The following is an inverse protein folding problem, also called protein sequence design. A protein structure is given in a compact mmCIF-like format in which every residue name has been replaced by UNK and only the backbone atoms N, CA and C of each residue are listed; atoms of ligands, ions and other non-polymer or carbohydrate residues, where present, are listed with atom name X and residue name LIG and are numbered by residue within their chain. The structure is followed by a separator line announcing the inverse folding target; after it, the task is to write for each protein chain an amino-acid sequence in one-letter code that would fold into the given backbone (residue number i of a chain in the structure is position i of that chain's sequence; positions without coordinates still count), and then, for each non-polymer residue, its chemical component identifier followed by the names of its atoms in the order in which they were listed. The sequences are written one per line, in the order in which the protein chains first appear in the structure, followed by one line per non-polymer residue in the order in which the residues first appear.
data_IF_646367915515
#
_entry.id   IF_646367915515
#
_cell.length_a   1.000
_cell.length_b   1.000
_cell.length_c   1.000
_cell.angle_alpha   90.00
_cell.angle_beta   90.00
_cell.angle_gamma   90.00
#
_symmetry.space_group_name_H-M   'P 1'
#
loop_
_entity.id
_entity.type
_entity.pdbx_description
1 polymer ?
#
# COMPACT_ATOMS: atom_id res chain seq x y z
N UNK A 1 -1.47 17.00 -12.41
CA UNK A 1 -1.75 16.12 -12.87
C UNK A 1 -2.83 16.49 -14.14
N UNK A 2 -2.53 15.97 -15.73
CA UNK A 2 -3.78 16.45 -16.35
C UNK A 2 -4.80 14.80 -15.94
N UNK A 3 -6.26 15.32 -15.67
CA UNK A 3 -7.08 14.53 -15.42
C UNK A 3 -7.01 12.92 -16.38
N UNK A 4 -6.31 12.41 -15.79
CA UNK A 4 -6.87 10.73 -16.51
C UNK A 4 -7.95 10.30 -16.68
N UNK A 5 -8.31 10.23 -18.49
CA UNK A 5 -9.82 9.31 -18.56
C UNK A 5 -10.28 8.85 -17.26
N UNK A 6 -11.57 9.23 -17.14
CA UNK A 6 -12.42 9.18 -15.85
C UNK A 6 -12.54 7.45 -16.37
N UNK A 7 -11.41 6.56 -15.32
CA UNK A 7 -12.05 5.15 -15.53
C UNK A 7 -13.55 4.77 -15.27
N UNK A 8 -14.35 4.20 -15.98
CA UNK A 8 -15.84 3.80 -15.40
C UNK A 8 -15.38 2.84 -14.60
N UNK A 9 -16.31 2.02 -13.89
CA UNK A 9 -16.65 0.73 -13.52
C UNK A 9 -16.65 -0.48 -14.22
N UNK A 10 -17.38 -0.38 -15.78
CA UNK A 10 -17.04 -0.93 -16.82
C UNK A 10 -16.19 -2.02 -17.64
N UNK A 11 -15.31 -0.12 -16.97
CA UNK A 11 -13.68 -0.71 -18.21
C UNK A 11 -13.13 -2.08 -16.83
N UNK A 12 -13.19 -2.45 -16.21
CA UNK A 12 -12.63 -3.37 -14.88
C UNK A 12 -13.60 -5.13 -15.36
N UNK A 13 -14.57 -5.03 -16.36
CA UNK A 13 -15.04 -6.25 -17.02
C UNK A 13 -13.89 -7.15 -17.38
N UNK A 14 -12.93 -6.55 -18.25
CA UNK A 14 -11.92 -7.42 -19.15
C UNK A 14 -10.75 -8.06 -17.86
N UNK A 15 -10.91 -7.16 -16.83
CA UNK A 15 -9.76 -7.99 -15.76
C UNK A 15 -10.64 -8.24 -14.40
N UNK A 16 -11.35 -8.19 -14.18
CA UNK A 16 -11.95 -8.36 -12.81
C UNK A 16 -12.41 -9.88 -13.34
N UNK A 17 -12.96 -10.69 -11.73
CA UNK A 17 -13.67 -12.04 -11.99
C UNK A 17 -15.01 -11.61 -12.31
N UNK A 18 -15.76 -12.40 -13.57
CA UNK A 18 -16.45 -12.78 -13.93
C UNK A 18 -17.77 -12.59 -12.74
N UNK A 19 -18.64 -11.53 -13.25
CA UNK A 19 -19.81 -11.00 -12.44
C UNK A 19 -19.39 -9.99 -11.61
N UNK A 20 -17.66 -9.82 -11.28
CA UNK A 20 -18.16 -8.78 -10.16
C UNK A 20 -18.48 -7.53 -10.51
N UNK A 21 -18.48 -6.60 -11.42
CA UNK A 21 -18.93 -5.46 -12.09
C UNK A 21 -20.48 -5.44 -12.06
N UNK A 22 -20.74 -6.43 -12.77
CA UNK A 22 -22.75 -6.42 -12.68
C UNK A 22 -22.76 -6.71 -11.17
N UNK A 23 -22.03 -6.80 -10.03
CA UNK A 23 -22.54 -7.14 -8.59
C UNK A 23 -22.51 -5.99 -8.06
N UNK A 24 -21.83 -5.09 -8.33
CA UNK A 24 -20.72 -3.69 -7.70
C UNK A 24 -22.49 -3.14 -8.15
N UNK A 25 -22.72 -3.10 -9.97
CA UNK A 25 -23.64 -2.27 -9.96
C UNK A 25 -25.01 -2.25 -9.43
N UNK A 26 -25.42 -3.83 -9.13
CA UNK A 26 -26.77 -3.94 -8.27
C UNK A 26 -26.46 -3.17 -6.47
N UNK A 27 -25.44 -3.55 -6.24
CA UNK A 27 -25.06 -2.49 -4.88
C UNK A 27 -25.22 -1.24 -4.52
N UNK A 28 -24.54 -0.69 -5.94
CA UNK A 28 -24.72 0.79 -6.16
C UNK A 28 -25.84 1.40 -6.14
N UNK A 29 -27.09 0.48 -7.05
CA UNK A 29 -28.02 1.76 -7.45
C UNK A 29 -28.94 0.97 -5.98
N UNK A 30 -28.48 0.37 -4.95
CA UNK A 30 -29.44 0.09 -4.03
C UNK A 30 -29.12 1.30 -2.89
N UNK A 31 -27.39 1.90 -3.22
CA UNK A 31 -26.91 2.80 -2.34
C UNK A 31 -26.67 4.37 -3.31
N UNK A 32 -27.59 4.03 -4.27
CA UNK A 32 -27.86 5.65 -5.08
C UNK A 32 -28.01 6.76 -4.63
N UNK A 33 -27.58 8.05 -4.31
CA UNK A 33 -27.90 8.95 -3.61
C UNK A 33 -27.31 9.03 -1.97
N UNK A 34 -26.67 7.93 -1.44
CA UNK A 34 -26.15 8.20 -0.27
C UNK A 34 -24.61 8.92 -0.44
N UNK A 35 -24.55 10.05 0.70
CA UNK A 35 -23.00 10.63 1.04
C UNK A 35 -21.99 10.23 1.54
N UNK A 36 -21.24 9.89 0.87
CA UNK A 36 -19.89 9.40 1.72
C UNK A 36 -18.70 10.41 1.64
N UNK A 37 -18.22 11.30 2.27
CA UNK A 37 -16.86 11.64 2.86
C UNK A 37 -15.72 11.25 3.37
N UNK A 38 -14.79 11.26 2.54
CA UNK A 38 -13.31 10.79 3.18
C UNK A 38 -12.58 12.00 3.64
N UNK A 39 -11.69 11.68 4.52
CA UNK A 39 -11.26 12.91 5.17
C UNK A 39 -9.68 12.26 5.49
N UNK A 40 -8.98 12.68 4.57
CA UNK A 40 -7.15 12.59 5.00
C UNK A 40 -6.16 13.53 4.84
N UNK A 41 -5.30 13.24 5.65
CA UNK A 41 -4.06 14.28 6.11
C UNK A 41 -3.24 14.19 4.33
N UNK A 42 -3.41 14.00 3.45
CA UNK A 42 -2.47 14.10 2.36
C UNK A 42 -3.61 13.23 1.13
N UNK A 43 -3.11 14.29 -0.13
CA UNK A 43 -3.55 13.71 -1.76
C UNK A 43 -2.83 13.08 -2.17
N UNK A 44 -1.53 12.26 -1.55
CA UNK A 44 -0.32 12.01 -2.32
C UNK A 44 0.14 10.78 -1.57
N UNK A 45 1.16 9.65 -1.82
CA UNK A 45 1.61 8.65 -1.90
C UNK A 45 0.52 7.47 -2.43
N UNK A 46 0.30 6.26 -1.89
CA UNK A 46 -0.17 4.57 -1.83
C UNK A 46 -1.57 4.83 -1.83
N UNK A 47 -1.91 5.44 -0.41
CA UNK A 47 -3.26 5.71 -0.26
C UNK A 47 -4.48 6.43 -1.64
N UNK A 48 -3.47 8.04 -1.41
CA UNK A 48 -4.51 8.77 -2.37
C UNK A 48 -4.53 8.04 -3.39
N UNK A 49 -3.48 7.03 -4.20
CA UNK A 49 -3.87 6.49 -5.53
C UNK A 49 -4.90 5.79 -5.24
N UNK A 50 -4.59 5.31 -4.35
CA UNK A 50 -5.91 3.97 -3.88
C UNK A 50 -7.95 4.96 -4.13
N UNK A 51 -7.64 5.74 -2.96
CA UNK A 51 -8.64 6.05 -2.93
C UNK A 51 -9.11 7.26 -3.90
N UNK A 52 -8.55 7.86 -4.39
CA UNK A 52 -8.73 8.74 -5.44
C UNK A 52 -9.26 7.71 -6.69
N UNK A 53 -8.90 6.52 -6.63
CA UNK A 53 -9.82 5.60 -7.47
C UNK A 53 -11.36 5.04 -7.25
N UNK A 54 -11.30 4.36 -5.94
CA UNK A 54 -12.15 4.15 -4.80
C UNK A 54 -13.51 5.04 -5.32
N UNK A 55 -13.05 6.45 -5.21
CA UNK A 55 -14.08 8.07 -4.74
C UNK A 55 -14.50 8.24 -6.68
N UNK A 56 -14.13 8.24 -7.69
CA UNK A 56 -14.17 8.28 -9.10
C UNK A 56 -15.35 6.62 -9.12
N UNK A 57 -14.86 5.70 -8.91
CA UNK A 57 -16.17 4.70 -8.86
C UNK A 57 -17.18 4.71 -8.25
N UNK A 58 -16.96 4.94 -7.18
CA UNK A 58 -18.20 5.35 -6.05
C UNK A 58 -19.11 6.38 -6.51
N UNK A 59 -18.77 7.00 -7.17
CA UNK A 59 -19.47 8.35 -8.11
C UNK A 59 -19.81 7.72 -9.52
N UNK A 60 -19.40 7.46 -10.01
CA UNK A 60 -20.02 6.29 -11.42
C UNK A 60 -21.08 5.37 -11.04
N UNK A 61 -21.10 4.54 -9.79
CA UNK A 61 -21.67 4.39 -9.30
C UNK A 61 -23.35 4.17 -8.40
N UNK A 62 -23.38 6.16 -8.68
CA UNK A 62 -24.10 7.04 -8.24
C UNK A 62 -24.24 7.02 -6.94
N UNK A 63 -22.73 6.74 -5.39
CA UNK A 63 -22.81 7.05 -4.69
C UNK A 63 -22.06 8.40 -4.55
N UNK A 64 -22.71 9.31 -4.18
CA UNK A 64 -22.16 11.00 -4.10
C UNK A 64 -20.98 11.03 -3.13
N UNK A 65 -19.71 10.67 -3.66
CA UNK A 65 -18.32 10.13 -2.58
C UNK A 65 -17.88 11.71 -3.06
N UNK A 66 -17.22 12.25 -1.82
CA UNK A 66 -16.06 13.60 -1.97
C UNK A 66 -14.92 13.18 -1.15
N UNK A 67 -13.74 13.49 -1.27
CA UNK A 67 -13.07 13.17 -0.32
C UNK A 67 -11.93 14.80 -0.47
N UNK A 68 -12.02 14.80 1.48
CA UNK A 68 -11.65 16.34 1.93
C UNK A 68 -10.25 16.27 2.59
N UNK A 69 -9.27 17.33 2.41
CA UNK A 69 -8.00 17.04 3.04
C UNK A 69 -8.01 17.90 4.51
N UNK A 70 -7.38 17.54 5.29
CA UNK A 70 -7.09 18.36 6.27
C UNK A 70 -5.67 19.51 5.84
N UNK A 71 -6.03 20.46 6.41
CA UNK A 71 -5.01 21.47 6.29
C UNK A 71 -4.17 21.63 7.75
N UNK A 72 -2.63 21.44 7.39
CA UNK A 72 -1.54 21.89 8.72
C UNK A 72 -0.31 22.88 7.69
N UNK A 73 -0.16 23.03 9.55
CA UNK A 73 1.20 23.84 9.10
C UNK A 73 2.08 22.86 8.83
N UNK A 74 3.63 23.31 8.12
CA UNK A 74 4.77 22.39 8.31
C UNK A 74 5.05 21.31 9.90
N UNK A 75 4.88 22.46 10.74
CA UNK A 75 4.96 21.61 12.11
C UNK A 75 3.72 20.78 12.00
N UNK A 76 2.93 20.86 12.00
CA UNK A 76 1.79 19.81 11.42
C UNK A 76 2.29 18.21 10.96
N UNK A 77 2.51 18.69 9.83
CA UNK A 77 3.20 17.61 8.87
C UNK A 77 4.13 17.04 9.51
N UNK A 78 5.24 17.77 10.28
CA UNK A 78 6.27 17.15 10.91
C UNK A 78 5.65 15.93 12.17
N UNK A 79 4.92 16.68 12.97
CA UNK A 79 3.60 15.90 13.99
C UNK A 79 3.22 14.48 13.60
N UNK A 80 2.64 14.73 12.06
CA UNK A 80 1.75 13.82 11.34
C UNK A 80 2.85 12.45 11.28
N UNK A 81 3.70 12.84 10.55
CA UNK A 81 4.88 11.74 10.36
C UNK A 81 5.35 10.89 11.30
N UNK A 82 5.63 11.81 12.83
CA UNK A 82 5.68 11.24 13.74
C UNK A 82 5.16 10.18 14.24
N UNK A 83 4.15 10.55 14.51
CA UNK A 83 2.82 10.15 14.76
C UNK A 83 2.54 8.63 14.31
N UNK A 84 2.80 8.94 12.85
CA UNK A 84 2.60 7.36 11.64
C UNK A 84 3.48 6.63 12.03
N UNK A 85 5.14 7.11 12.21
CA UNK A 85 6.20 6.25 12.73
C UNK A 85 5.44 5.24 14.16
N UNK A 86 5.23 5.97 15.42
CA UNK A 86 5.27 5.62 16.75
C UNK A 86 3.52 4.64 16.64
N UNK A 87 2.80 5.12 15.85
CA UNK A 87 1.85 4.06 15.35
C UNK A 87 2.16 2.77 14.96
N UNK A 88 3.28 2.73 13.94
CA UNK A 88 3.61 1.88 13.41
C UNK A 88 4.94 1.33 14.26
N UNK A 89 5.18 1.50 15.56
CA UNK A 89 6.02 0.61 15.77
C UNK A 89 7.32 1.49 16.09
N UNK A 90 7.66 2.45 15.46
CA UNK A 90 9.05 3.02 15.17
C UNK A 90 9.28 3.74 16.53
N UNK A 91 9.93 3.83 17.05
CA UNK A 91 10.74 4.53 18.49
C UNK A 91 10.43 6.30 18.03
N UNK A 92 9.35 7.12 18.50
CA UNK A 92 9.36 8.00 18.52
C UNK A 92 9.40 8.87 19.71
N UNK A 93 9.98 10.15 19.40
CA UNK A 93 9.55 11.00 20.86
C UNK A 93 8.40 12.16 20.65
N UNK A 94 7.27 11.54 21.55
CA UNK A 94 6.41 12.16 21.02
C UNK A 94 5.60 12.85 22.52
N UNK A 95 5.79 14.11 22.57
CA UNK A 95 5.67 15.35 23.25
C UNK A 95 4.18 15.43 23.47
N UNK A 96 3.69 15.90 25.22
CA UNK A 96 2.36 16.89 25.25
C UNK A 96 2.35 18.10 24.17
N UNK A 97 3.30 18.59 23.77
CA UNK A 97 2.97 19.82 22.68
C UNK A 97 2.71 19.43 21.36
N UNK A 98 3.16 18.05 21.07
CA UNK A 98 2.89 17.00 19.59
C UNK A 98 1.35 17.00 19.82
N UNK A 99 0.93 16.15 20.87
CA UNK A 99 -0.59 15.86 20.66
C UNK A 99 -1.23 17.10 20.83
N UNK A 100 -1.26 18.11 21.54
CA UNK A 100 -1.84 19.55 21.75
C UNK A 100 -2.20 20.11 20.47
N UNK A 101 -0.84 20.18 19.20
CA UNK A 101 -0.95 20.47 17.82
C UNK A 101 -2.18 19.79 16.88
N UNK A 102 -1.83 17.61 17.00
CA UNK A 102 -2.82 17.62 16.72
C UNK A 102 -4.72 17.44 16.83
N UNK A 103 -5.00 17.70 18.12
CA UNK A 103 -5.93 18.30 19.00
C UNK A 103 -6.66 19.46 18.05
N UNK A 104 -5.65 20.45 18.32
CA UNK A 104 -5.89 21.94 17.58
C UNK A 104 -6.07 21.56 16.26
N UNK A 105 -5.18 21.22 15.10
CA UNK A 105 -5.06 21.07 13.72
C UNK A 105 -6.71 20.19 13.74
N UNK A 106 -6.97 19.34 14.53
CA UNK A 106 -8.13 18.29 13.90
C UNK A 106 -9.06 19.76 14.47
N UNK A 107 -9.38 20.26 15.40
CA UNK A 107 -10.79 21.10 15.44
C UNK A 107 -10.18 22.30 14.98
N UNK A 108 -9.60 22.70 14.02
CA UNK A 108 -9.54 23.68 12.95
C UNK A 108 -10.11 23.08 12.00
N UNK A 109 -9.99 22.23 11.40
CA UNK A 109 -10.17 21.19 10.73
C UNK A 109 -11.41 20.62 10.61
N UNK A 110 -12.44 20.35 11.73
CA UNK A 110 -13.57 20.13 11.62
C UNK A 110 -14.07 21.05 11.83
N UNK A 111 -13.90 22.54 12.18
CA UNK A 111 -14.98 23.58 11.75
C UNK A 111 -15.08 24.04 10.25
N UNK A 112 -13.78 23.75 9.54
CA UNK A 112 -13.48 24.14 7.94
C UNK A 112 -14.16 23.07 6.92
N UNK A 113 -14.21 21.76 7.16
CA UNK A 113 -14.76 20.99 6.73
C UNK A 113 -16.17 20.62 6.40
N UNK A 114 -16.64 20.19 5.32
CA UNK A 114 -18.33 20.25 5.46
C UNK A 114 -18.38 18.64 5.79
N UNK A 115 -18.86 18.24 6.67
CA UNK A 115 -18.55 17.11 7.28
C UNK A 115 -20.18 16.23 7.23
N UNK A 116 -20.71 17.24 6.44
CA UNK A 116 -22.46 16.49 6.38
C UNK A 116 -22.42 15.43 5.59
N UNK A 117 -22.64 14.09 6.04
CA UNK A 117 -22.51 13.04 5.25
C UNK A 117 -23.21 11.84 5.83
N UNK A 118 -23.78 10.93 4.70
CA UNK A 118 -24.94 9.65 5.38
C UNK A 118 -23.36 8.63 6.39
N UNK A 119 -22.42 8.72 5.84
CA UNK A 119 -21.17 8.40 6.32
C UNK A 119 -19.93 8.89 5.95
N UNK A 120 -19.11 9.33 7.17
CA UNK A 120 -17.90 10.09 7.05
C UNK A 120 -16.21 9.43 7.35
N UNK A 121 -15.40 8.75 6.95
CA UNK A 121 -14.41 8.21 6.88
C UNK A 121 -13.25 8.96 7.29
N UNK A 122 -12.35 8.50 8.20
CA UNK A 122 -11.69 9.47 8.52
C UNK A 122 -10.46 8.58 8.26
N UNK A 123 -9.49 9.02 7.25
CA UNK A 123 -8.23 7.76 7.38
C UNK A 123 -6.91 8.67 8.47
N UNK A 124 -6.44 7.56 9.10
CA UNK A 124 -5.15 7.64 10.01
C UNK A 124 -5.11 8.22 10.58
N UNK A 125 -3.96 8.55 11.64
CA UNK A 125 -4.16 9.36 12.75
C UNK A 125 -4.14 10.82 12.41
N UNK A 126 -3.38 11.02 11.94
CA UNK A 126 -3.54 12.89 11.99
C UNK A 126 -4.68 13.21 11.46
N UNK A 127 -5.85 13.23 10.83
CA UNK A 127 -7.82 13.94 11.10
C UNK A 127 -8.55 13.27 12.37
N UNK A 128 -7.85 12.61 13.11
CA UNK A 128 -8.54 11.89 14.41
C UNK A 128 -9.11 13.32 15.20
N UNK A 129 -9.04 14.28 14.80
CA UNK A 129 -9.51 15.13 15.64
C UNK A 129 -11.17 15.88 15.35
N UNK A 130 -11.01 15.60 13.76
CA UNK A 130 -12.64 16.02 13.28
C UNK A 130 -14.15 15.38 13.70
N UNK A 131 -13.96 14.30 14.85
CA UNK A 131 -14.74 13.74 15.91
C UNK A 131 -16.06 14.64 16.40
N UNK A 132 -15.16 16.18 16.60
CA UNK A 132 -15.60 17.14 17.72
C UNK A 132 -16.31 18.80 16.18
N UNK A 133 -17.06 18.85 15.99
CA UNK A 133 -18.31 18.42 16.60
C UNK A 133 -18.94 17.44 15.54
N UNK A 134 -19.48 16.50 15.78
CA UNK A 134 -20.17 15.97 14.99
C UNK A 134 -21.78 16.11 14.85
N UNK A 135 -22.19 16.21 13.69
CA UNK A 135 -23.67 16.39 13.64
C UNK A 135 -24.56 15.15 14.09
N UNK A 136 -26.02 14.73 14.46
CA UNK A 136 -26.84 14.59 14.56
C UNK A 136 -27.00 13.32 13.73
N UNK A 137 -26.44 13.11 12.19
CA UNK A 137 -27.00 12.32 11.03
C UNK A 137 -25.53 11.65 11.04
N UNK A 138 -25.61 10.69 10.35
CA UNK A 138 -24.30 9.83 9.63
C UNK A 138 -23.20 9.54 10.70
N UNK A 139 -23.16 8.19 10.40
CA UNK A 139 -22.10 7.30 10.39
C UNK A 139 -20.52 7.84 10.79
N UNK A 140 -19.88 7.63 11.59
CA UNK A 140 -18.44 7.97 11.82
C UNK A 140 -17.63 6.92 11.95
N UNK A 141 -16.43 6.82 10.91
CA UNK A 141 -15.25 5.22 10.76
C UNK A 141 -14.62 5.87 10.64
N UNK A 142 -13.66 5.31 11.61
CA UNK A 142 -12.18 5.78 11.69
C UNK A 142 -11.43 4.40 10.60
N UNK A 143 -10.77 5.09 9.76
CA UNK A 143 -10.01 3.73 8.91
C UNK A 143 -8.09 3.80 9.40
N UNK A 144 -8.08 3.04 9.72
CA UNK A 144 -6.83 3.04 10.17
C UNK A 144 -5.80 2.03 8.89
N UNK A 145 -4.88 2.74 8.58
CA UNK A 145 -3.81 1.72 7.60
C UNK A 145 -2.65 1.32 7.97
N UNK A 146 -2.50 1.82 9.20
CA UNK A 146 -1.05 1.04 10.09
C UNK A 146 -1.13 -0.32 10.56
N UNK A 147 -0.25 -0.56 10.60
CA UNK A 147 -0.24 -2.30 12.24
C UNK A 147 -0.16 -1.44 13.67
N UNK A 148 -1.52 -1.51 14.10
CA UNK A 148 -1.11 -1.14 15.21
C UNK A 148 -0.93 -2.31 16.41
N UNK A 149 -0.50 -3.25 16.12
CA UNK A 149 -0.01 -4.63 17.45
C UNK A 149 1.22 -3.86 18.12
N UNK A 150 2.41 -3.10 17.21
CA UNK A 150 2.85 -2.75 18.26
C UNK A 150 2.67 -0.97 17.88
N UNK A 151 2.10 -0.16 18.17
CA UNK A 151 2.11 1.21 18.70
C UNK A 151 2.38 1.21 20.24
N UNK A 152 4.12 2.78 19.57
CA UNK A 152 4.20 2.98 21.06
C UNK A 152 2.83 3.55 22.28
N UNK A 153 2.85 2.54 23.23
CA UNK A 153 1.88 2.62 24.71
C UNK A 153 1.21 4.30 24.72
N UNK A 154 2.49 5.18 25.03
CA UNK A 154 2.20 6.58 25.17
C UNK A 154 1.15 7.12 23.57
N UNK A 155 1.37 6.95 22.78
CA UNK A 155 0.63 7.15 21.94
C UNK A 155 -0.64 7.18 21.70
N UNK A 156 -0.60 5.60 21.96
CA UNK A 156 -1.94 4.62 21.51
C UNK A 156 -2.78 5.11 22.74
N UNK A 157 -2.31 5.53 24.16
CA UNK A 157 -3.33 5.46 25.37
C UNK A 157 -4.01 7.07 24.77
N UNK A 158 -2.98 8.23 24.28
CA UNK A 158 -3.72 9.48 23.94
C UNK A 158 -4.37 9.43 23.04
N UNK A 159 -4.57 8.63 21.88
CA UNK A 159 -5.70 8.43 20.83
C UNK A 159 -6.97 7.87 21.11
N UNK A 160 -6.18 6.17 21.76
CA UNK A 160 -7.41 5.53 21.99
C UNK A 160 -9.14 6.00 22.34
N UNK A 161 -8.64 7.32 23.10
CA UNK A 161 -10.07 7.94 23.95
C UNK A 161 -11.12 8.51 22.97
N UNK A 162 -10.16 9.34 21.80
CA UNK A 162 -10.81 9.66 20.69
C UNK A 162 -11.39 9.07 19.69
N UNK A 163 -10.15 7.80 19.38
CA UNK A 163 -10.63 6.95 18.44
C UNK A 163 -12.39 5.91 18.81
N UNK A 164 -12.32 6.09 20.04
CA UNK A 164 -13.33 5.38 20.64
C UNK A 164 -14.63 6.59 20.58
N UNK A 165 -14.91 7.50 20.09
CA UNK A 165 -15.85 8.36 19.45
C UNK A 165 -16.79 8.00 18.59
N UNK A 166 -16.02 7.54 17.64
CA UNK A 166 -15.82 6.83 16.16
C UNK A 166 -17.31 6.03 16.32
N UNK A 167 -18.22 5.57 15.55
CA UNK A 167 -19.07 4.30 15.68
C UNK A 167 -18.69 2.87 15.13
N UNK A 168 -17.57 2.84 14.10
CA UNK A 168 -16.92 2.25 14.24
C UNK A 168 -15.31 2.49 13.74
N UNK A 169 -14.52 1.65 13.50
CA UNK A 169 -13.05 1.38 13.03
C UNK A 169 -13.01 0.14 11.91
N UNK A 170 -12.03 0.40 10.74
CA UNK A 170 -11.63 -0.58 10.25
C UNK A 170 -10.55 -0.55 9.96
N UNK A 171 -9.73 -1.86 9.82
CA UNK A 171 -7.96 -1.92 9.59
C UNK A 171 -7.58 -3.21 8.38
N UNK A 172 -6.52 -2.66 7.82
CA UNK A 172 -6.36 -4.08 7.15
C UNK A 172 -6.24 -4.85 7.24
N UNK A 173 -5.91 -5.43 8.43
CA UNK A 173 -5.88 -7.07 8.78
C UNK A 173 -6.49 -6.70 10.15
N UNK A 174 -7.05 -8.24 10.56
CA UNK A 174 -7.40 -8.43 12.09
C UNK A 174 -6.37 -8.23 13.13
N UNK A 175 -5.29 -8.83 12.72
CA UNK A 175 -3.50 -8.43 13.66
C UNK A 175 -3.29 -7.02 14.08
N UNK A 176 -3.57 -6.24 12.76
CA UNK A 176 -3.48 -4.82 12.91
C UNK A 176 -4.53 -4.04 13.87
N UNK A 177 -5.34 -4.72 13.65
CA UNK A 177 -6.28 -3.66 15.27
C UNK A 177 -5.76 -4.00 16.65
N UNK A 178 -5.58 -2.40 17.28
CA UNK A 178 -5.63 -2.36 18.60
C UNK A 178 -6.82 -2.92 19.24
N UNK A 179 -7.05 -3.21 20.45
CA UNK A 179 -8.39 -3.37 21.46
C UNK A 179 -9.33 -2.07 21.34
N UNK A 180 -10.17 -1.84 20.65
CA UNK A 180 -11.08 -1.11 21.10
C UNK A 180 -12.82 -1.86 21.50
N UNK A 181 -13.49 -0.66 22.05
CA UNK A 181 -14.93 -1.15 22.04
C UNK A 181 -15.85 -0.79 21.34
N UNK A 182 -15.83 -0.22 20.10
CA UNK A 182 -16.23 -0.13 19.12
C UNK A 182 -15.91 -1.22 17.61
N UNK A 183 -16.97 -1.39 16.93
CA UNK A 183 -17.37 -2.36 16.47
C UNK A 183 -15.74 -1.99 15.35
N UNK A 184 -15.30 -3.19 14.94
CA UNK A 184 -14.38 -3.33 13.79
C UNK A 184 -14.91 -4.59 13.01
N UNK A 185 -14.22 -3.40 11.59
CA UNK A 185 -14.17 -4.33 9.93
C UNK A 185 -12.77 -4.49 9.81
N UNK A 186 -12.85 -5.31 8.91
CA UNK A 186 -11.46 -5.67 7.89
C UNK A 186 -11.80 -5.62 6.61
N UNK A 187 -11.15 -4.32 6.42
CA UNK A 187 -11.21 -4.18 4.56
C UNK A 187 -9.55 -3.92 4.02
N UNK A 188 -9.06 -5.28 3.57
CA UNK A 188 -7.73 -5.19 3.42
C UNK A 188 -7.55 -4.31 1.88
N UNK A 189 -6.27 -3.58 1.75
CA UNK A 189 -6.00 -2.87 0.58
C UNK A 189 -5.99 -3.64 -0.80
N UNK A 190 -5.62 -2.62 -1.72
CA UNK A 190 -6.39 -3.76 -3.11
C UNK A 190 -5.39 -2.68 -4.04
N UNK A 191 -4.77 -3.44 -5.75
CA UNK A 191 -4.60 -2.76 -6.49
C UNK A 191 -5.51 -2.60 -7.34
N UNK A 192 -5.29 -1.42 -8.32
CA UNK A 192 -6.01 -0.35 -9.70
C UNK A 192 -4.83 -1.56 -11.06
N UNK A 193 -5.55 -2.54 -11.23
CA UNK A 193 -5.00 -3.20 -12.27
C UNK A 193 -5.29 -1.94 -13.57
N UNK A 194 -5.67 -1.05 -13.97
CA UNK A 194 -6.16 -0.18 -15.14
C UNK A 194 -5.11 1.29 -14.61
N UNK A 195 -4.67 1.39 -13.71
CA UNK A 195 -3.39 2.53 -12.68
C UNK A 195 -2.48 1.88 -13.88
N UNK A 196 -1.49 3.23 -14.20
CA UNK A 196 -0.35 3.61 -14.98
C UNK A 196 0.53 2.27 -14.36
N UNK A 197 0.65 2.23 -13.05
CA UNK A 197 1.43 1.40 -12.55
C UNK A 197 1.21 0.05 -12.83
N UNK A 198 -0.06 -0.32 -13.01
CA UNK A 198 -0.60 -2.14 -13.31
C UNK A 198 -1.09 -2.40 -14.55
N UNK A 199 -1.13 -1.28 -15.35
CA UNK A 199 -2.07 -1.48 -17.19
C UNK A 199 -0.85 -2.38 -17.69
N UNK A 200 -1.19 -3.08 -18.55
CA UNK A 200 -0.63 -3.65 -19.36
C UNK A 200 0.48 -2.86 -20.04
N UNK A 201 1.48 -3.12 -20.41
CA UNK A 201 2.43 -2.39 -21.10
C UNK A 201 2.97 -3.07 -22.57
N UNK A 202 3.10 -2.66 -23.62
CA UNK A 202 4.01 -2.91 -25.03
C UNK A 202 4.95 -3.42 -24.24
N UNK A 203 5.66 -4.35 -25.22
CA UNK A 203 7.20 -4.64 -25.08
C UNK A 203 7.90 -3.31 -25.68
N UNK A 204 7.65 -2.38 -26.40
CA UNK A 204 8.22 -1.26 -26.50
C UNK A 204 8.46 -0.45 -25.59
N UNK A 205 7.31 0.17 -24.83
CA UNK A 205 6.74 0.79 -23.70
C UNK A 205 7.91 0.13 -22.63
N UNK A 206 7.77 -0.84 -22.48
CA UNK A 206 8.77 -1.72 -21.48
C UNK A 206 10.19 -1.09 -21.49
N UNK A 207 10.38 -1.43 -22.94
CA UNK A 207 12.17 -1.36 -23.02
C UNK A 207 12.76 -0.29 -23.34
N UNK A 208 11.70 1.06 -23.68
CA UNK A 208 12.16 2.23 -23.17
C UNK A 208 12.64 2.77 -21.76
N UNK A 209 11.06 2.54 -21.16
CA UNK A 209 11.56 2.62 -19.72
C UNK A 209 12.74 2.01 -19.07
N UNK A 210 13.38 0.72 -19.36
CA UNK A 210 14.21 0.15 -18.77
C UNK A 210 15.92 0.74 -19.40
N UNK A 211 15.87 1.12 -20.70
CA UNK A 211 16.31 1.65 -21.26
C UNK A 211 17.11 3.33 -20.50
N UNK A 212 15.54 3.84 -20.13
CA UNK A 212 15.86 5.21 -19.75
C UNK A 212 16.61 4.92 -18.18
N UNK A 213 16.23 3.85 -17.73
CA UNK A 213 16.25 3.48 -16.26
C UNK A 213 17.94 2.54 -15.97
N UNK A 214 18.58 2.66 -17.80
CA UNK A 214 19.73 2.18 -18.26
C UNK A 214 19.84 0.97 -17.17
N UNK A 215 19.02 0.19 -17.41
CA UNK A 215 19.34 -1.22 -16.30
C UNK A 215 18.83 -2.56 -17.69
N UNK A 216 19.79 -3.04 -17.67
CA UNK A 216 20.41 -4.17 -18.66
C UNK A 216 19.79 -5.40 -18.64
N UNK A 217 19.04 -5.92 -19.66
CA UNK A 217 17.97 -7.00 -19.54
C UNK A 217 18.89 -8.02 -20.07
N UNK A 218 20.16 -8.10 -19.90
CA UNK A 218 20.98 -9.48 -20.46
C UNK A 218 20.95 -11.05 -19.60
N UNK A 219 20.55 -10.40 -18.59
CA UNK A 219 20.08 -11.18 -17.10
C UNK A 219 18.87 -11.72 -16.24
N UNK A 220 18.67 -12.59 -15.87
CA UNK A 220 17.41 -12.64 -14.93
C UNK A 220 17.36 -11.31 -13.71
N UNK A 221 16.66 -10.57 -13.45
CA UNK A 221 16.72 -9.70 -13.13
C UNK A 221 15.97 -10.22 -11.76
N UNK A 222 16.56 -9.60 -10.41
CA UNK A 222 16.09 -9.86 -8.71
C UNK A 222 15.77 -8.61 -8.88
N UNK A 223 14.37 -8.18 -8.03
CA UNK A 223 13.73 -6.95 -8.20
C UNK A 223 13.43 -6.75 -6.55
N UNK A 224 13.66 -5.81 -5.84
CA UNK A 224 12.77 -5.12 -4.29
C UNK A 224 12.55 -3.74 -4.98
N UNK A 225 11.12 -3.31 -4.69
CA UNK A 225 10.78 -2.01 -4.86
C UNK A 225 10.17 -1.83 -3.36
N UNK A 226 11.03 -0.24 -2.82
CA UNK A 226 10.45 -0.31 -1.34
C UNK A 226 11.17 1.02 -1.30
N UNK A 227 10.87 1.97 0.04
CA UNK A 227 12.13 2.79 0.52
C UNK A 227 13.26 2.47 0.97
N UNK A 228 14.15 2.98 0.96
CA UNK A 228 15.73 2.51 1.33
C UNK A 228 16.35 3.06 2.68
N UNK A 229 14.80 2.09 3.79
CA UNK A 229 15.16 2.31 4.90
C UNK A 229 15.47 0.74 5.62
N UNK A 230 16.06 1.33 6.86
CA UNK A 230 17.05 -0.44 7.76
C UNK A 230 15.70 -1.33 7.46
N UNK A 231 14.79 -0.58 7.80
CA UNK A 231 13.50 -1.75 8.19
C UNK A 231 12.98 -2.54 6.81
N UNK A 232 13.22 -2.15 5.52
CA UNK A 232 13.39 -3.17 4.76
C UNK A 232 14.23 -3.79 4.19
N UNK A 233 14.88 -3.77 5.22
CA UNK A 233 16.42 -4.72 5.03
C UNK A 233 17.15 -4.89 3.32
N UNK A 234 17.19 -3.75 2.81
CA UNK A 234 17.98 -3.99 1.43
C UNK A 234 19.27 -4.46 1.38
N UNK A 235 20.50 -4.13 2.35
CA UNK A 235 21.16 -4.54 2.53
C UNK A 235 21.57 -6.53 2.95
N UNK A 236 20.22 -6.79 3.62
CA UNK A 236 19.89 -8.26 3.70
C UNK A 236 19.70 -8.87 2.34
N UNK A 237 18.92 -8.27 1.36
CA UNK A 237 18.84 -8.49 0.11
C UNK A 237 19.94 -8.57 -0.82
N UNK A 238 21.00 -7.37 -1.17
CA UNK A 238 22.24 -7.46 -1.16
C UNK A 238 23.01 -9.04 -0.89
N UNK A 239 23.42 -9.24 0.41
CA UNK A 239 23.82 -10.45 0.92
C UNK A 239 22.80 -11.88 0.33
N UNK A 240 21.46 -12.21 0.19
CA UNK A 240 20.98 -12.95 -0.33
C UNK A 240 21.46 -13.09 -1.64
N UNK A 241 21.01 -12.22 -2.47
CA UNK A 241 21.78 -11.65 -3.87
C UNK A 241 23.24 -12.09 -4.25
N UNK A 242 24.72 -12.31 -3.53
CA UNK A 242 25.80 -12.39 -3.48
C UNK A 242 26.02 -13.87 -2.95
N UNK A 243 24.82 -14.54 -2.31
CA UNK A 243 25.12 -16.08 -2.15
C UNK A 243 24.39 -16.69 -3.45
N UNK A 244 23.42 -16.27 -3.78
CA UNK A 244 23.21 -16.82 -4.99
C UNK A 244 23.95 -16.80 -6.54
N UNK A 245 24.58 -15.48 -6.82
CA UNK A 245 25.84 -14.78 -7.58
C UNK A 245 26.53 -15.88 -7.94
N UNK A 246 27.16 -16.52 -6.78
CA UNK A 246 28.24 -17.40 -6.92
C UNK A 246 27.66 -18.63 -7.46
N UNK A 247 26.04 -19.18 -7.96
CA UNK A 247 25.87 -19.94 -8.73
C UNK A 247 25.07 -19.71 -10.12
N UNK A 248 24.39 -18.41 -10.31
CA UNK A 248 23.88 -18.01 -11.50
C UNK A 248 24.21 -16.56 -11.47
N UNK A 249 24.21 -16.15 -12.94
CA UNK A 249 24.66 -15.09 -13.24
C UNK A 249 22.96 -14.47 -13.57
N UNK A 250 23.03 -13.31 -12.37
CA UNK A 250 21.64 -12.24 -12.33
C UNK A 250 22.12 -10.75 -12.30
N UNK A 251 21.12 -10.12 -11.98
CA UNK A 251 21.22 -8.89 -11.97
C UNK A 251 20.59 -8.78 -10.78
N UNK A 252 20.79 -7.84 -9.68
CA UNK A 252 19.53 -7.12 -8.83
C UNK A 252 19.59 -5.40 -9.08
N UNK A 253 18.11 -5.40 -8.79
CA UNK A 253 17.46 -4.38 -8.82
C UNK A 253 17.16 -3.71 -7.33
N UNK A 254 17.36 -2.59 -6.60
CA UNK A 254 16.52 -2.39 -5.61
C UNK A 254 16.17 -0.61 -6.04
N UNK A 255 15.01 -0.48 -5.60
CA UNK A 255 14.35 0.34 -6.76
C UNK A 255 13.62 1.45 -5.80
N UNK A 256 13.10 2.76 -5.68
CA UNK A 256 12.39 2.63 -4.68
C UNK A 256 12.89 4.56 -4.78
N UNK A 257 11.67 5.15 -3.51
CA UNK A 257 11.59 6.60 -3.50
C UNK A 257 13.30 7.43 -2.92
N UNK A 258 13.60 8.50 -2.52
CA UNK A 258 14.89 8.97 -2.12
C UNK A 258 14.23 8.96 -0.42
N UNK A 259 15.62 8.29 0.45
CA UNK A 259 15.35 8.27 2.03
C UNK A 259 15.25 10.13 2.38
N UNK A 260 13.99 9.59 3.24
CA UNK A 260 14.04 11.36 3.77
C UNK A 260 15.05 12.07 4.35
N UNK A 261 15.44 13.19 4.37
CA UNK A 261 16.66 13.81 5.54
C UNK A 261 17.02 13.38 6.15
N UNK A 262 18.30 13.29 6.45
CA UNK A 262 18.87 12.74 7.97
C UNK A 262 19.19 11.54 8.38
N UNK A 263 18.57 10.41 7.15
CA UNK A 263 19.12 8.63 7.37
C UNK A 263 19.80 8.33 6.69
N UNK A 264 20.97 7.78 6.99
CA UNK A 264 22.24 6.76 6.79
C UNK A 264 21.73 5.44 5.44
N UNK A 265 21.01 5.31 5.93
CA UNK A 265 20.44 3.75 5.45
C UNK A 265 20.90 3.91 4.13
N UNK A 266 20.80 4.78 2.94
CA UNK A 266 21.38 5.14 1.59
C UNK A 266 22.66 5.19 1.29
N UNK A 267 23.61 5.06 2.54
CA UNK A 267 25.30 5.63 2.21
C UNK A 267 25.29 3.95 2.76
N UNK A 268 24.41 3.46 3.63
CA UNK A 268 24.78 1.80 3.75
C UNK A 268 24.71 1.10 2.71
N UNK A 269 23.76 1.42 2.12
CA UNK A 269 23.16 0.79 0.60
C UNK A 269 24.42 0.88 -0.25
N UNK A 270 24.42 1.87 -1.08
CA UNK A 270 25.65 2.58 -1.99
C UNK A 270 26.84 1.70 -1.66
N UNK A 271 27.52 1.60 0.21
CA UNK A 271 28.52 0.76 0.35
C UNK A 271 28.30 -0.53 0.10
N UNK A 272 26.92 -0.89 0.82
CA UNK A 272 27.15 -2.49 0.25
C UNK A 272 27.01 -2.88 -1.62
N UNK A 273 26.27 -2.14 -2.15
CA UNK A 273 25.90 -2.01 -3.74
C UNK A 273 27.73 -1.66 -4.16
N UNK A 274 28.83 -1.45 -3.63
CA UNK A 274 29.69 -0.61 -4.14
C UNK A 274 30.56 -2.04 -5.21
N UNK A 275 31.43 -1.66 -6.26
CA UNK A 275 31.90 -2.76 -6.96
C UNK A 275 31.39 -4.11 -7.66
N UNK A 276 30.34 -4.12 -7.61
CA UNK A 276 29.38 -5.01 -8.38
C UNK A 276 28.61 -4.53 -9.58
N UNK A 277 28.88 -4.51 -10.80
CA UNK A 277 28.09 -4.11 -11.69
C UNK A 277 26.90 -4.18 -12.11
N UNK A 278 26.40 -5.32 -11.50
CA UNK A 278 25.35 -6.16 -11.46
C UNK A 278 24.06 -5.45 -10.21
N UNK A 279 24.42 -4.96 -9.56
CA UNK A 279 23.80 -4.05 -8.53
C UNK A 279 22.94 -2.88 -9.08
N UNK A 280 22.05 -2.47 -9.60
CA UNK A 280 22.01 -1.40 -9.43
C UNK A 280 20.73 -0.44 -8.16
N UNK A 281 21.10 0.54 -7.48
CA UNK A 281 20.45 1.52 -7.30
C UNK A 281 19.87 2.41 -7.42
N UNK A 282 18.64 2.30 -7.76
CA UNK A 282 17.65 3.44 -8.14
C UNK A 282 16.84 4.41 -7.31
N UNK A 283 17.26 5.65 -7.36
CA UNK A 283 16.26 6.42 -6.96
C UNK A 283 15.02 7.26 -7.82
N UNK A 284 13.81 6.67 -7.40
CA UNK A 284 12.81 7.17 -7.98
C UNK A 284 12.19 8.43 -7.89
N UNK A 285 11.34 9.18 -8.76
CA UNK A 285 10.24 10.37 -8.69
C UNK A 285 9.50 9.73 -7.48
N UNK A 286 9.19 10.73 -6.89
CA UNK A 286 7.88 10.97 -6.00
C UNK A 286 6.27 10.04 -6.62
N UNK A 287 6.41 9.94 -7.34
CA UNK A 287 5.59 8.95 -7.92
C UNK A 287 5.69 8.35 -9.37
N UNK A 288 6.41 6.93 -9.09
CA UNK A 288 7.40 6.63 -10.41
C UNK A 288 6.18 5.40 -10.22
N UNK A 289 5.16 5.73 -12.08
CA UNK A 289 3.98 4.81 -11.89
C UNK A 289 4.33 4.09 -13.08
N UNK A 290 5.10 4.54 -14.32
CA UNK A 290 5.35 3.96 -15.06
C UNK A 290 6.63 3.24 -15.17
N UNK A 291 8.05 3.89 -14.65
CA UNK A 291 9.13 2.86 -14.11
C UNK A 291 8.99 1.80 -12.85
N UNK A 292 7.74 1.90 -12.32
CA UNK A 292 7.81 0.70 -11.42
C UNK A 292 6.78 -0.66 -12.32
N UNK A 293 6.07 -0.33 -12.75
CA UNK A 293 5.33 -0.83 -13.78
C UNK A 293 6.61 -1.26 -14.74
N UNK A 294 7.30 -0.67 -15.40
CA UNK A 294 8.68 -1.07 -16.46
C UNK A 294 9.29 -2.47 -15.42
N UNK A 295 9.71 -2.07 -14.74
CA UNK A 295 10.97 -2.77 -13.50
C UNK A 295 9.97 -3.84 -12.92
N UNK A 296 9.17 -3.94 -12.81
CA UNK A 296 8.20 -5.03 -11.75
C UNK A 296 7.88 -5.92 -13.04
N UNK A 297 7.57 -5.80 -14.76
CA UNK A 297 7.20 -6.14 -15.56
C UNK A 297 8.75 -7.12 -16.12
N UNK A 298 9.93 -6.24 -15.89
CA UNK A 298 11.07 -7.06 -16.21
C UNK A 298 11.87 -7.97 -15.54
N UNK A 299 11.39 -7.67 -13.98
CA UNK A 299 11.88 -8.92 -12.89
C UNK A 299 11.25 -10.45 -13.22
N UNK A 300 12.39 -10.80 -12.87
CA UNK A 300 12.27 -12.73 -13.16
C UNK A 300 11.57 -13.04 -11.51
N UNK A 301 12.21 -12.29 -10.56
CA UNK A 301 11.43 -13.18 -9.07
C UNK A 301 11.08 -11.31 -8.20
N UNK A 302 10.43 -11.36 -7.94
CA UNK A 302 10.48 -10.01 -7.04
C UNK A 302 10.74 -10.70 -5.39
N UNK A 303 11.28 -9.65 -4.58
CA UNK A 303 12.02 -9.96 -3.30
C UNK A 303 11.45 -8.58 -2.72
N UNK A 304 10.86 -8.93 -1.27
CA UNK A 304 9.83 -8.43 -0.55
C UNK A 304 10.29 -8.92 0.95
N UNK A 305 11.31 -8.27 1.66
CA UNK A 305 12.08 -9.32 2.94
C UNK A 305 12.43 -7.95 3.58
N UNK A 306 11.27 -7.39 4.10
CA UNK A 306 11.13 -6.25 5.41
C UNK A 306 11.70 -6.93 6.67
N UNK A 307 12.09 -6.24 7.67
CA UNK A 307 11.73 -6.71 8.61
C UNK A 307 10.70 -6.23 9.50
N UNK A 308 10.27 -5.59 9.19
CA UNK A 308 8.64 -5.02 9.60
C UNK A 308 8.01 -3.97 8.57
N UNK A 309 6.86 -4.63 8.37
CA UNK A 309 6.06 -3.81 7.49
C UNK A 309 4.63 -4.22 7.91
N UNK A 310 4.06 -3.04 7.37
CA UNK A 310 2.15 -2.34 7.03
C UNK A 310 1.85 -3.55 5.92
N UNK A 311 0.69 -3.18 5.62
CA UNK A 311 -0.19 -3.73 4.22
C UNK A 311 0.71 -3.22 3.44
N UNK A 312 2.07 -4.10 2.99
CA UNK A 312 2.81 -3.45 1.46
C UNK A 312 1.78 -3.98 0.41
N UNK A 313 1.94 -3.43 -0.79
CA UNK A 313 1.01 -3.59 -2.00
C UNK A 313 2.09 -4.07 -2.94
N UNK A 314 3.78 -3.82 -2.66
CA UNK A 314 4.52 -4.54 -3.57
C UNK A 314 4.51 -5.89 -3.67
N UNK A 315 3.88 -6.60 -2.75
CA UNK A 315 4.05 -8.03 -3.34
C UNK A 315 2.63 -8.31 -4.01
N UNK A 316 1.21 -7.53 -4.36
CA UNK A 316 0.34 -7.75 -4.95
C UNK A 316 0.70 -7.26 -6.39
N UNK A 317 1.48 -6.42 -6.80
CA UNK A 317 1.82 -5.42 -7.97
C UNK A 317 2.47 -6.79 -8.88
N UNK A 318 3.86 -7.61 -8.01
CA UNK A 318 4.77 -8.15 -8.55
C UNK A 318 3.73 -9.45 -9.15
N UNK A 319 2.89 -9.73 -8.14
CA UNK A 319 2.10 -11.78 -8.46
C UNK A 319 1.41 -10.60 -9.68
N UNK A 320 0.58 -9.20 -9.83
CA UNK A 320 0.03 -9.13 -10.43
C UNK A 320 0.95 -8.75 -12.19
N UNK A 321 1.87 -8.98 -12.35
CA UNK A 321 2.34 -8.92 -13.00
C UNK A 321 3.05 -10.05 -13.97
N UNK A 322 2.61 -11.33 -12.91
CA UNK A 322 3.58 -13.03 -12.54
C UNK A 322 4.70 -12.96 -12.80
N UNK A 323 4.95 -12.40 -11.67
CA UNK A 323 6.09 -12.46 -10.64
C UNK A 323 6.32 -13.38 -9.50
N UNK A 324 6.70 -14.48 -9.31
CA UNK A 324 7.03 -15.35 -8.28
C UNK A 324 7.34 -14.14 -6.81
N UNK A 325 7.25 -14.26 -5.81
CA UNK A 325 7.51 -13.57 -4.86
C UNK A 325 8.16 -14.13 -3.45
N UNK A 326 9.86 -13.79 -3.34
CA UNK A 326 10.27 -14.06 -1.96
C UNK A 326 10.19 -13.12 -0.98
N UNK A 327 9.32 -13.36 0.13
CA UNK A 327 8.67 -12.45 0.71
C UNK A 327 9.31 -13.08 2.75
N UNK A 328 9.17 -11.95 3.24
CA UNK A 328 9.08 -12.29 5.02
C UNK A 328 7.77 -12.52 5.42
N UNK A 329 8.23 -13.03 6.94
CA UNK A 329 6.53 -13.17 7.56
C UNK A 329 6.01 -11.60 7.98
N UNK A 330 6.27 -10.42 7.48
CA UNK A 330 6.40 -8.98 8.33
C UNK A 330 4.96 -8.93 7.77
N UNK A 331 4.21 -8.00 8.30
CA UNK A 331 2.94 -6.76 7.59
C UNK A 331 1.77 -7.94 6.98
N UNK A 332 1.45 -7.56 6.04
CA UNK A 332 0.62 -7.97 5.09
C UNK A 332 1.43 -8.92 4.13
N UNK A 333 2.52 -9.30 4.14
CA UNK A 333 2.94 -10.14 3.06
C UNK A 333 2.42 -11.50 3.09
N UNK A 334 2.72 -12.31 4.23
CA UNK A 334 2.01 -13.58 4.34
C UNK A 334 0.63 -13.48 4.06
N UNK A 335 -0.22 -12.90 4.19
CA UNK A 335 -1.96 -12.31 3.89
C UNK A 335 -2.22 -12.85 2.72
N UNK A 336 -0.71 -12.06 1.88
CA UNK A 336 -1.27 -11.88 0.12
C UNK A 336 -0.74 -13.09 -0.98
N UNK A 337 0.14 -13.61 0.28
CA UNK A 337 1.07 -15.07 -0.57
C UNK A 337 0.64 -16.53 -0.46
N UNK A 338 -0.01 -17.57 -1.40
CA UNK A 338 -0.04 -18.49 -1.06
C UNK A 338 1.21 -19.51 -1.12
N UNK A 339 1.58 -19.70 -0.16
CA UNK A 339 3.00 -20.15 -0.35
C UNK A 339 3.17 -21.38 -0.79
N UNK A 340 4.36 -21.72 -1.31
CA UNK A 340 4.44 -22.98 -2.68
C UNK A 340 3.84 -22.74 -3.53
N UNK A 341 2.74 -21.65 -3.96
CA UNK A 341 2.07 -21.42 -5.11
C UNK A 341 2.00 -20.60 -5.95
N UNK A 342 2.53 -19.16 -4.93
CA UNK A 342 2.41 -17.87 -5.62
C UNK A 342 4.10 -17.27 -5.85
N UNK A 343 4.78 -18.21 -4.49
CA UNK A 343 5.82 -17.86 -3.87
C UNK A 343 6.61 -17.97 -2.87
N UNK A 344 7.12 -17.84 -1.98
CA UNK A 344 7.82 -18.37 -0.79
C UNK A 344 8.09 -17.15 0.19
N UNK A 345 7.85 -17.32 1.45
CA UNK A 345 8.25 -17.16 2.63
C UNK A 345 9.51 -17.27 3.44
N UNK A 346 10.46 -16.82 3.70
CA UNK A 346 11.91 -16.47 4.23
C UNK A 346 12.04 -15.76 5.41
N UNK A 347 12.64 -16.43 6.01
CA UNK A 347 13.01 -15.16 7.26
C UNK A 347 15.12 -15.27 7.81
N UNK A 348 15.61 -15.64 6.81
CA UNK A 348 17.03 -15.87 6.91
C UNK A 348 17.60 -15.19 5.21
N UNK A 349 18.74 -14.74 5.42
CA UNK A 349 19.58 -14.23 4.08
C UNK A 349 19.44 -15.36 3.29
N UNK A 350 20.15 -16.64 4.00
CA UNK A 350 20.43 -18.05 3.27
C UNK A 350 19.32 -18.51 2.83
N UNK A 351 18.07 -18.38 3.95
CA UNK A 351 16.76 -18.90 3.22
C UNK A 351 16.12 -18.50 1.71
N UNK A 352 16.31 -17.21 1.59
CA UNK A 352 15.88 -16.43 0.92
C UNK A 352 17.17 -16.80 -0.55
N UNK A 353 18.57 -16.95 -0.41
CA UNK A 353 18.67 -17.47 -1.54
C UNK A 353 18.67 -18.92 -1.98
N UNK A 354 18.51 -19.63 -1.19
CA UNK A 354 17.87 -20.83 -1.35
C UNK A 354 17.01 -21.03 -2.26
N UNK A 355 15.93 -20.30 -1.94
CA UNK A 355 14.70 -20.49 -2.98
C UNK A 355 14.98 -19.75 -4.17
N UNK A 356 15.87 -18.62 -3.93
CA UNK A 356 16.32 -18.15 -5.27
C UNK A 356 16.33 -18.98 -6.34
N UNK A 357 17.28 -19.30 -5.70
CA UNK A 357 18.07 -20.48 -6.52
C UNK A 357 17.38 -21.53 -7.14
N UNK A 358 16.47 -22.15 -6.63
CA UNK A 358 15.73 -22.93 -6.67
C UNK A 358 14.33 -22.23 -7.63
N UNK A 359 14.26 -21.63 -7.59
CA UNK A 359 13.22 -20.49 -8.80
C UNK A 359 14.48 -20.76 -10.18
N UNK A 360 15.56 -20.23 -10.17
CA UNK A 360 16.52 -19.74 -11.31
C UNK A 360 16.80 -20.82 -11.91
N UNK A 361 16.90 -22.14 -11.58
CA UNK A 361 17.12 -23.48 -11.75
C UNK A 361 15.82 -24.06 -12.20
N UNK A 362 14.83 -23.60 -12.02
CA UNK A 362 13.06 -24.27 -12.65
C UNK A 362 12.66 -22.93 -13.17
N UNK A 363 12.80 -22.70 -14.47
CA UNK A 363 11.98 -21.78 -15.29
C UNK A 363 10.82 -21.81 -15.25
N UNK A 364 10.18 -23.30 -15.51
CA UNK A 364 9.02 -24.13 -15.43
C UNK A 364 8.12 -23.43 -14.01
N UNK A 365 8.88 -23.70 -13.28
CA UNK A 365 7.99 -23.21 -11.86
C UNK A 365 8.22 -21.85 -11.75
N UNK A 366 8.67 -21.42 -12.29
CA UNK A 366 8.90 -19.46 -12.05
C UNK A 366 7.00 -19.19 -13.06
N UNK A 367 7.14 -19.63 -14.44
CA UNK A 367 6.13 -19.06 -15.06
C UNK A 367 4.67 -19.94 -14.39
N UNK A 368 4.75 -20.80 -13.50
CA UNK A 368 3.56 -21.70 -12.74
C UNK A 368 3.14 -21.10 -11.51
N UNK A 369 4.43 -20.23 -10.86
CA UNK A 369 3.87 -19.36 -9.60
C UNK A 369 3.50 -18.38 -10.27
N UNK A 370 3.95 -17.60 -10.79
CA UNK A 370 3.63 -16.58 -11.89
C UNK A 370 2.26 -16.24 -12.34
N UNK A 371 1.61 -17.48 -13.06
CA UNK A 371 0.74 -17.23 -13.71
C UNK A 371 -0.55 -17.61 -12.15
N UNK A 372 -0.52 -18.65 -11.15
CA UNK A 372 -0.79 -18.74 -10.38
C UNK A 372 -0.99 -17.25 -9.03
N UNK A 373 0.11 -16.25 -9.23
CA UNK A 373 0.02 -15.10 -8.25
C UNK A 373 -1.03 -14.42 -9.30
N UNK A 374 -0.58 -13.96 -10.20
CA UNK A 374 -1.98 -13.26 -11.15
C UNK A 374 -3.60 -13.48 -10.70
N UNK A 375 -3.82 -15.14 -11.18
CA UNK A 375 -4.96 -15.15 -10.88
C UNK A 375 -5.54 -14.99 -9.27
N UNK A 376 -4.35 -15.41 -8.37
CA UNK A 376 -4.45 -14.91 -6.73
C UNK A 376 -4.81 -13.56 -6.60
N UNK A 377 -4.30 -12.68 -6.98
CA UNK A 377 -4.45 -11.04 -7.24
C UNK A 377 -5.66 -11.05 -7.62
N UNK A 378 -6.40 -11.28 -8.89
CA UNK A 378 -7.18 -11.01 -9.91
C UNK A 378 -8.39 -11.44 -9.23
N UNK A 379 -8.51 -12.47 -8.42
CA UNK A 379 -9.46 -13.19 -7.54
C UNK A 379 -9.58 -11.87 -5.88
N UNK A 380 -8.37 -11.10 -5.12
CA UNK A 380 -8.65 -11.06 -3.97
C UNK A 380 -8.10 -9.82 -3.74
N UNK A 381 -6.97 -9.25 -4.78
CA UNK A 381 -6.69 -7.74 -4.62
C UNK A 381 -6.67 -6.93 -5.81
N UNK A 382 -7.47 -6.95 -6.40
CA UNK A 382 -8.33 -6.00 -6.82
C UNK A 382 -8.98 -4.88 -6.53
N UNK A 383 -9.07 -3.85 -6.92
CA UNK A 383 -9.57 -2.31 -6.66
C UNK A 383 -11.44 -2.76 -6.64
N UNK A 384 -11.55 -3.81 -7.53
CA UNK A 384 -13.14 -4.16 -7.87
C UNK A 384 -13.67 -5.01 -6.25
N UNK A 385 -12.98 -5.81 -6.06
CA UNK A 385 -13.03 -6.86 -4.79
C UNK A 385 -12.83 -5.54 -3.52
N UNK A 386 -12.14 -4.64 -3.26
CA UNK A 386 -12.05 -3.81 -2.14
C UNK A 386 -13.41 -2.49 -2.12
N UNK A 387 -14.34 -2.20 -3.29
CA UNK A 387 -14.99 -1.39 -3.68
C UNK A 387 -16.15 -2.62 -3.34
N UNK A 388 -16.06 -3.65 -3.13
CA UNK A 388 -17.31 -5.06 -2.90
C UNK A 388 -17.38 -5.00 -1.49
N UNK A 389 -16.34 -4.51 -0.19
CA UNK A 389 -16.10 -4.49 1.27
C UNK A 389 -16.78 -2.98 1.61
N UNK A 390 -16.53 -1.90 0.46
CA UNK A 390 -16.99 -0.47 1.01
C UNK A 390 -18.20 -0.52 0.77
N UNK A 391 -18.92 -1.04 0.03
CA UNK A 391 -19.95 -1.10 -0.29
C UNK A 391 -20.87 -1.60 0.65
N UNK A 392 -20.15 -3.27 1.02
CA UNK A 392 -20.61 -3.82 2.05
C UNK A 392 -20.94 -2.94 3.26
N UNK A 393 -19.91 -2.30 3.49
CA UNK A 393 -19.83 -1.83 4.87
C UNK A 393 -20.74 -0.20 4.83
N UNK A 394 -20.59 0.20 3.30
CA UNK A 394 -21.80 1.25 3.39
C UNK A 394 -23.09 0.94 3.86
N UNK A 395 -23.53 -0.20 2.84
CA UNK A 395 -25.06 -1.07 3.50
C UNK A 395 -25.32 -1.55 4.44
N UNK A 396 -24.18 -1.78 5.36
CA UNK A 396 -24.26 -2.21 6.56
C UNK A 396 -24.75 -1.23 7.55
N UNK A 397 -23.91 0.25 7.59
CA UNK A 397 -24.13 1.10 8.87
C UNK A 397 -25.25 1.83 8.35
N UNK A 398 -25.37 1.86 7.03
CA UNK A 398 -26.76 3.16 6.74
C UNK A 398 -27.99 2.57 6.07
N UNK A 399 -27.67 1.26 5.76
CA UNK A 399 -29.02 0.64 5.37
C UNK A 399 -30.39 -0.02 6.60
#
# INVERSE_FOLDING_TARGET
MAPGALVKLDDYRQVAPRGTVDFLMRIGERLRGKRLLHVSASRYGALADGLGRVVAILNDLGVETTWEITIGTADFDQVSRAVTKALAGTEQVITEGMLARLRETGGDNARRLRLDADLVMVHDAAPVGPVEPRGEAGWWVWRCHQDLSSAQPQLWNALRPVVQRYDAAVFSLARFAAPLSIPRFIVYPAIDPLSERNREMSRSEQAQEMDRLRVPRDKPILLQVGPFERQHDPVGVINAYRLVKRHHDVRLVLAGPPPAPGGDALGDLQEAASHDPDISVILLPPEPQTELNALERAATIAIQKPLKADFTLEVATAMWKGKPVIGTIAGGIPFQMVVNVTGYTVETVEGAAFRIRQLLSNPELIGRMGAAGREHVRRNFLVTRHLSDYLALLAHLTG
#
